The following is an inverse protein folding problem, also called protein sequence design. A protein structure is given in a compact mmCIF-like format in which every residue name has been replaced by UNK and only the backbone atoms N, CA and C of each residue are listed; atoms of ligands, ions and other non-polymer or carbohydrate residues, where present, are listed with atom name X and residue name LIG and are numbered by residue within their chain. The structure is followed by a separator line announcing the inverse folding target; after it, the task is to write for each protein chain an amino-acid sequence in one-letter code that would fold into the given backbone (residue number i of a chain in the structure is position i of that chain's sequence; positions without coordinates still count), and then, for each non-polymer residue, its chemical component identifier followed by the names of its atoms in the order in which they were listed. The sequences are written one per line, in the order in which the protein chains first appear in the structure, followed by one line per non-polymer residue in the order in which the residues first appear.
data_IF_863912209575
#
_entry.id   IF_863912209575
#
_cell.length_a   1.000
_cell.length_b   1.000
_cell.length_c   1.000
_cell.angle_alpha   90.00
_cell.angle_beta   90.00
_cell.angle_gamma   90.00
#
_symmetry.space_group_name_H-M   'P 1'
#
loop_
_entity.id
_entity.type
_entity.pdbx_description
1 polymer ?
#
# COMPACT_ATOMS: atom_id res chain seq x y z
N UNK A 1 -16.36 10.61 -4.04
CA UNK A 1 -15.74 10.11 -3.55
C UNK A 1 -15.60 9.13 -4.36
N UNK A 2 -14.24 8.72 -4.79
CA UNK A 2 -13.76 7.26 -5.83
C UNK A 2 -14.46 6.15 -5.01
N UNK A 3 -15.34 5.83 -5.96
CA UNK A 3 -15.22 4.19 -5.42
C UNK A 3 -14.60 3.23 -5.06
N UNK A 4 -12.97 3.56 -5.63
CA UNK A 4 -11.89 2.56 -4.92
C UNK A 4 -11.87 2.50 -3.52
N UNK A 5 -12.00 3.60 -2.93
CA UNK A 5 -11.59 4.10 -1.48
C UNK A 5 -13.80 3.66 -0.38
N UNK A 6 -14.47 3.06 -1.07
CA UNK A 6 -15.49 2.52 -0.51
C UNK A 6 -15.59 1.39 0.13
N UNK A 7 -15.51 1.40 1.15
CA UNK A 7 -15.62 -0.06 2.27
C UNK A 7 -16.85 -0.14 2.60
N UNK A 8 -17.27 -1.37 2.36
CA UNK A 8 -18.55 -2.13 2.14
C UNK A 8 -19.27 -2.53 3.55
N UNK A 9 -18.15 -2.62 4.84
CA UNK A 9 -18.85 -3.18 5.78
C UNK A 9 -18.18 -2.01 6.78
N UNK A 10 -18.35 -0.61 6.68
CA UNK A 10 -17.47 0.05 7.65
C UNK A 10 -18.03 0.18 8.81
N UNK A 11 -18.99 -0.57 9.34
CA UNK A 11 -20.08 -0.25 10.89
C UNK A 11 -19.55 -1.87 11.32
N UNK A 12 -18.75 -2.56 11.05
CA UNK A 12 -18.03 -3.70 11.66
C UNK A 12 -16.96 -3.72 12.07
N UNK A 13 -16.17 -2.66 11.46
CA UNK A 13 -14.84 -2.22 11.10
C UNK A 13 -14.42 -1.13 12.94
N UNK A 14 -13.87 -1.22 13.91
CA UNK A 14 -13.88 -0.74 15.18
C UNK A 14 -12.81 0.70 14.92
N UNK A 15 -13.05 1.54 15.03
CA UNK A 15 -12.78 2.83 14.87
C UNK A 15 -11.71 3.58 15.93
N UNK A 16 -10.61 3.68 15.72
CA UNK A 16 -9.33 4.27 15.27
C UNK A 16 -9.24 3.19 14.49
N UNK A 17 -9.22 2.82 12.96
CA UNK A 17 -8.77 2.15 12.02
C UNK A 17 -7.52 2.18 10.76
N UNK A 18 -6.36 2.10 10.66
CA UNK A 18 -5.64 2.64 9.16
C UNK A 18 -6.17 1.39 7.82
N UNK A 19 -6.29 1.91 7.06
CA UNK A 19 -7.04 0.83 6.28
C UNK A 19 -5.40 1.11 5.00
N UNK A 20 -5.42 -0.29 4.17
CA UNK A 20 -4.52 -0.64 3.07
C UNK A 20 -5.13 -1.02 1.86
N UNK A 21 -5.13 0.31 1.04
CA UNK A 21 -5.74 -0.05 -0.05
C UNK A 21 -4.86 -1.24 -0.98
N UNK A 22 -4.93 -2.77 -1.19
CA UNK A 22 -3.81 -3.42 -1.53
C UNK A 22 -3.20 -3.22 -2.86
N UNK A 23 -4.26 -2.68 -3.86
CA UNK A 23 -4.00 -2.11 -5.32
C UNK A 23 -3.58 -1.11 -5.53
N UNK A 24 -3.67 -0.38 -4.69
CA UNK A 24 -2.89 0.91 -4.69
C UNK A 24 -1.40 0.70 -4.48
N UNK A 25 -1.71 -0.03 -3.75
CA UNK A 25 0.14 -0.26 -2.75
C UNK A 25 0.83 -1.16 -3.89
N UNK A 26 0.18 -1.52 -4.71
CA UNK A 26 0.63 -2.19 -6.04
C UNK A 26 1.06 -1.44 -7.32
N UNK A 27 -0.05 -0.40 -7.50
CA UNK A 27 0.46 0.34 -8.43
C UNK A 27 1.28 1.28 -8.21
N UNK A 28 1.56 1.28 -7.02
CA UNK A 28 2.99 2.77 -6.50
C UNK A 28 3.94 1.90 -6.13
N UNK A 29 4.08 0.62 -5.92
CA UNK A 29 5.24 -0.09 -6.57
C UNK A 29 5.52 -0.23 -7.45
N UNK A 30 4.85 -0.94 -8.90
CA UNK A 30 5.03 -0.64 -10.46
C UNK A 30 5.30 0.53 -10.47
N UNK A 31 5.29 1.69 -10.21
CA UNK A 31 5.66 3.04 -10.60
C UNK A 31 7.06 3.34 -10.08
N UNK A 32 7.10 2.94 -8.65
CA UNK A 32 8.78 3.18 -8.18
C UNK A 32 9.50 2.27 -8.78
N UNK A 33 9.36 0.90 -9.58
CA UNK A 33 9.66 0.55 -10.57
C UNK A 33 10.34 1.29 -11.48
N UNK A 34 9.11 1.97 -12.39
CA UNK A 34 9.74 2.71 -13.36
C UNK A 34 10.05 3.63 -13.32
N UNK A 35 10.25 4.21 -12.17
CA UNK A 35 11.24 5.69 -11.44
C UNK A 35 12.69 4.84 -11.63
N UNK A 36 12.92 4.02 -10.86
CA UNK A 36 14.29 3.46 -10.75
C UNK A 36 14.84 2.71 -11.49
N UNK A 37 13.95 2.39 -12.54
CA UNK A 37 14.78 1.66 -13.82
C UNK A 37 15.01 0.37 -13.46
N UNK A 38 14.35 -0.07 -12.47
CA UNK A 38 14.64 -1.44 -11.67
C UNK A 38 14.38 -1.67 -10.52
N UNK A 39 14.37 -2.85 -9.94
CA UNK A 39 14.42 -3.67 -8.82
C UNK A 39 16.25 -3.45 -8.18
N UNK A 40 17.02 -3.60 -8.89
CA UNK A 40 18.63 -3.52 -8.44
C UNK A 40 18.81 -2.63 -7.78
N UNK A 41 18.38 -1.07 -8.21
CA UNK A 41 18.18 -0.14 -7.39
C UNK A 41 17.51 0.15 -6.02
N UNK A 42 16.40 -0.45 -6.31
CA UNK A 42 15.48 -0.47 -5.01
C UNK A 42 15.55 -0.90 -3.60
N UNK A 43 15.58 -0.29 -2.50
CA UNK A 43 15.58 -0.47 -1.26
C UNK A 43 14.61 0.35 -0.34
N UNK A 44 13.29 -0.32 -0.46
CA UNK A 44 12.26 0.02 0.28
C UNK A 44 12.73 0.21 1.92
N UNK A 45 12.31 1.22 2.71
CA UNK A 45 12.92 1.32 3.70
C UNK A 45 11.40 1.14 4.60
N UNK A 46 11.89 0.06 5.33
CA UNK A 46 10.51 -0.59 6.29
C UNK A 46 10.15 0.29 7.33
N UNK A 47 11.24 1.40 7.70
CA UNK A 47 10.64 2.41 9.17
C UNK A 47 9.08 2.53 8.84
N UNK A 48 8.62 3.29 7.61
CA UNK A 48 7.82 4.02 6.79
C UNK A 48 6.46 3.14 7.45
N UNK A 49 6.27 1.84 7.36
CA UNK A 49 5.56 1.39 7.68
C UNK A 49 5.26 -0.20 8.24
N UNK A 50 6.56 -0.42 9.09
CA UNK A 50 6.97 -1.66 9.71
C UNK A 50 6.01 -2.55 9.60
N UNK A 51 5.68 -3.05 8.19
CA UNK A 51 5.04 -4.49 8.17
C UNK A 51 5.42 -5.34 7.01
N UNK A 52 5.75 -6.53 7.81
CA UNK A 52 6.44 -7.87 7.09
C UNK A 52 5.77 -8.31 5.70
N UNK A 53 4.63 -8.04 5.98
CA UNK A 53 3.46 -8.56 4.79
C UNK A 53 3.74 -7.78 3.46
N UNK A 54 4.50 -6.55 3.56
CA UNK A 54 4.15 -5.36 2.47
C UNK A 54 5.83 -5.75 1.84
N UNK A 55 6.90 -6.65 2.49
CA UNK A 55 8.25 -6.95 2.51
C UNK A 55 8.39 -8.42 1.70
N UNK A 56 8.68 -8.40 0.67
CA UNK A 56 9.54 -9.60 0.06
C UNK A 56 10.93 -9.84 0.09
#
# INVERSE_FOLDING_TARGET
MDPRYLVQNIDEIPSPSLFIYRERVKENLARILDIAGGPELLRPHVKTHKMAHIVA
#
